data_IF_469505560789
#
_entry.id   IF_469505560789
#
_cell.length_a   1.000
_cell.length_b   1.000
_cell.length_c   1.000
_cell.angle_alpha   90.00
_cell.angle_beta   90.00
_cell.angle_gamma   90.00
#
_symmetry.space_group_name_H-M   'P 1'
#
loop_
_entity.id
_entity.type
_entity.pdbx_description
1 polymer ?
#
# COMPACT_ATOMS: atom_id res chain seq x y z
N UNK A 1 -2.54 -12.97 -16.19
CA UNK A 1 -1.90 -13.75 -15.32
C UNK A 1 -1.58 -14.62 -17.00
N UNK A 2 -1.36 -14.75 -17.69
CA UNK A 2 -0.89 -15.71 -19.25
C UNK A 2 0.05 -14.88 -19.68
N UNK A 3 0.47 -13.76 -18.77
CA UNK A 3 1.82 -13.38 -19.38
C UNK A 3 2.78 -13.19 -18.61
N UNK A 4 2.79 -13.84 -17.17
CA UNK A 4 3.35 -14.05 -16.16
C UNK A 4 4.90 -14.40 -16.41
N UNK A 5 4.98 -15.34 -17.04
CA UNK A 5 6.05 -15.78 -17.86
C UNK A 5 7.36 -14.71 -18.32
N UNK A 6 6.13 -13.97 -19.39
CA UNK A 6 6.71 -12.81 -20.36
C UNK A 6 7.11 -11.91 -19.54
N UNK A 7 6.30 -11.71 -18.34
CA UNK A 7 6.47 -10.16 -17.40
C UNK A 7 8.35 -10.46 -16.89
N UNK A 8 8.25 -11.75 -16.31
CA UNK A 8 9.76 -11.98 -15.49
C UNK A 8 10.81 -12.64 -16.76
N UNK A 9 10.75 -12.99 -17.45
CA UNK A 9 11.46 -13.65 -18.69
C UNK A 9 12.21 -12.29 -19.32
N UNK A 10 10.68 -11.78 -19.96
CA UNK A 10 10.93 -11.28 -21.26
C UNK A 10 11.41 -9.49 -20.99
N UNK A 11 10.91 -9.15 -20.15
CA UNK A 11 10.66 -7.72 -19.24
C UNK A 11 12.13 -7.55 -18.21
N UNK A 12 11.22 -7.97 -16.96
CA UNK A 12 12.57 -7.96 -15.77
C UNK A 12 13.97 -8.35 -15.73
N UNK A 13 13.83 -9.58 -16.75
CA UNK A 13 15.61 -10.03 -16.29
C UNK A 13 16.36 -9.30 -17.52
N UNK A 14 15.72 -8.56 -18.33
CA UNK A 14 16.15 -7.68 -19.27
C UNK A 14 16.33 -6.55 -18.66
N UNK A 15 15.49 -5.97 -18.07
CA UNK A 15 15.63 -4.54 -17.57
C UNK A 15 14.80 -3.74 -18.19
N UNK A 16 13.77 -4.12 -19.14
CA UNK A 16 13.11 -3.18 -20.30
C UNK A 16 12.49 -2.72 -20.10
N UNK A 17 12.25 -1.12 -19.71
CA UNK A 17 11.65 -0.23 -19.47
C UNK A 17 10.00 -0.29 -20.20
N UNK A 18 9.57 -0.77 -19.76
CA UNK A 18 8.08 -0.71 -20.05
C UNK A 18 6.83 -0.55 -19.06
N UNK A 19 5.90 0.15 -19.34
CA UNK A 19 4.85 0.53 -17.93
C UNK A 19 3.72 -0.15 -18.35
N UNK A 20 3.19 -1.27 -17.23
CA UNK A 20 2.17 -2.14 -17.65
C UNK A 20 1.06 -1.04 -16.16
N UNK A 21 -0.29 -0.97 -17.24
CA UNK A 21 -1.66 -0.61 -16.58
C UNK A 21 -2.22 -1.72 -16.11
N UNK A 22 -2.39 -2.20 -14.79
CA UNK A 22 -3.33 -3.08 -13.94
C UNK A 22 -4.36 -2.62 -13.89
N UNK A 23 -5.87 -2.81 -14.55
CA UNK A 23 -6.77 -2.67 -14.24
C UNK A 23 -7.47 -3.75 -13.72
N UNK A 24 -8.57 -3.16 -12.71
CA UNK A 24 -9.10 -4.50 -11.94
C UNK A 24 -8.20 -4.62 -10.66
N UNK A 25 -7.15 -4.59 -10.55
CA UNK A 25 -6.44 -4.75 -8.95
C UNK A 25 -7.47 -4.75 -8.09
N UNK A 26 -6.42 -5.86 -7.17
CA UNK A 26 -7.61 -5.99 -5.89
C UNK A 26 -8.75 -6.72 -5.47
N UNK A 27 -9.35 -6.97 -4.42
CA UNK A 27 -10.91 -7.39 -4.57
C UNK A 27 -11.96 -6.68 -5.11
N UNK A 28 -12.68 -7.63 -6.09
CA UNK A 28 -13.84 -6.98 -6.67
C UNK A 28 -15.35 -8.43 -6.32
N UNK A 29 -15.81 -7.76 -6.89
CA UNK A 29 -17.33 -9.12 -6.63
C UNK A 29 -17.63 -9.29 -8.09
N UNK A 30 -16.25 -9.28 -8.71
CA UNK A 30 -16.49 -10.12 -10.01
C UNK A 30 -16.91 -11.55 -10.13
N UNK A 31 -16.63 -12.05 -11.66
CA UNK A 31 -16.53 -13.66 -11.27
C UNK A 31 -15.01 -13.98 -11.03
N UNK A 32 -14.71 -14.91 -10.68
CA UNK A 32 -13.94 -15.68 -10.47
C UNK A 32 -12.45 -15.47 -11.45
N UNK A 33 -12.96 -15.58 -12.38
CA UNK A 33 -11.71 -14.92 -13.93
C UNK A 33 -11.53 -13.68 -13.07
N UNK A 34 -11.96 -12.66 -13.60
CA UNK A 34 -11.75 -11.29 -13.63
C UNK A 34 -11.31 -10.59 -11.87
N UNK A 35 -10.73 -11.67 -10.91
CA UNK A 35 -10.31 -10.58 -10.00
C UNK A 35 -8.60 -10.38 -9.71
N UNK A 36 -9.07 -9.59 -9.62
CA UNK A 36 -7.16 -8.82 -8.88
C UNK A 36 -6.70 -9.04 -7.65
N UNK A 37 -7.39 -10.18 -7.08
CA UNK A 37 -6.69 -10.59 -5.41
C UNK A 37 -5.55 -11.11 -5.45
N UNK A 38 -5.04 -11.81 -6.37
CA UNK A 38 -3.78 -12.30 -6.67
C UNK A 38 -2.44 -11.26 -6.92
N UNK A 39 -2.73 -10.12 -7.41
CA UNK A 39 -1.98 -9.17 -7.92
C UNK A 39 -0.78 -8.98 -7.32
N UNK A 40 -0.68 -8.48 -6.26
CA UNK A 40 0.06 -7.92 -5.13
C UNK A 40 1.03 -8.93 -4.93
N UNK A 41 0.44 -10.38 -4.88
CA UNK A 41 1.15 -11.62 -4.63
C UNK A 41 2.49 -12.25 -5.99
N UNK A 42 1.45 -11.97 -6.98
CA UNK A 42 1.94 -12.52 -8.37
C UNK A 42 3.04 -11.52 -8.45
N UNK A 43 2.80 -9.93 -8.64
CA UNK A 43 3.84 -8.98 -9.38
C UNK A 43 4.66 -8.87 -8.43
N UNK A 44 4.31 -8.36 -6.95
CA UNK A 44 5.60 -8.00 -5.95
C UNK A 44 6.66 -8.62 -5.35
N UNK A 45 6.58 -10.34 -6.31
CA UNK A 45 7.69 -10.86 -6.27
C UNK A 45 8.73 -11.26 -7.69
N UNK A 46 8.53 -10.48 -8.58
CA UNK A 46 9.12 -10.27 -9.51
C UNK A 46 9.98 -9.68 -9.44
N UNK A 47 11.53 -10.30 -9.49
CA UNK A 47 12.87 -9.42 -9.11
C UNK A 47 12.77 -7.86 -10.33
N UNK A 48 13.37 -6.99 -9.77
CA UNK A 48 13.44 -6.01 -11.02
C UNK A 48 12.30 -5.52 -11.65
N UNK A 49 11.31 -6.16 -11.28
CA UNK A 49 9.65 -4.96 -11.60
C UNK A 49 9.75 -4.40 -10.44
N UNK A 50 9.17 -2.81 -10.81
CA UNK A 50 8.83 -1.98 -9.51
C UNK A 50 6.90 -1.72 -9.86
N UNK A 51 6.65 -2.58 -8.86
CA UNK A 51 5.22 -2.13 -8.72
C UNK A 51 4.35 -1.21 -7.82
N UNK A 52 3.98 -0.32 -8.11
CA UNK A 52 3.35 0.74 -7.63
C UNK A 52 1.74 0.87 -7.38
N UNK A 53 1.41 1.79 -6.53
CA UNK A 53 -0.11 1.24 -5.54
C UNK A 53 -0.39 2.77 -5.49
N UNK A 54 -0.89 3.53 -6.69
CA UNK A 54 -1.35 5.06 -6.01
C UNK A 54 -2.54 5.17 -5.41
N UNK A 55 -3.05 6.25 -4.38
CA UNK A 55 -4.03 5.93 -3.28
C UNK A 55 -4.57 7.64 -3.80
N UNK A 56 -4.46 8.31 -5.20
CA UNK A 56 -5.10 9.01 -5.31
C UNK A 56 -5.02 8.97 -7.05
N UNK A 57 -6.35 9.75 -7.88
CA UNK A 57 -5.88 9.53 -9.36
C UNK A 57 -4.65 10.96 -10.20
N UNK A 58 -4.33 11.79 -8.99
CA UNK A 58 -3.07 12.54 -9.57
C UNK A 58 -1.82 11.73 -9.26
N UNK A 59 -1.81 10.63 -7.50
CA UNK A 59 -0.50 10.08 -7.95
C UNK A 59 -0.43 8.81 -9.01
N UNK A 60 -1.66 8.21 -9.27
CA UNK A 60 -1.27 7.38 -10.52
C UNK A 60 -0.63 8.27 -11.78
N UNK A 61 -1.34 9.63 -12.05
CA UNK A 61 -1.25 10.28 -12.87
C UNK A 61 0.99 10.76 -13.32
N UNK A 62 1.09 10.77 -11.98
CA UNK A 62 2.48 11.42 -11.67
C UNK A 62 3.62 10.31 -11.54
N UNK A 63 2.90 8.64 -10.72
CA UNK A 63 3.41 7.62 -11.07
C UNK A 63 3.82 7.10 -13.13
N UNK A 64 2.94 7.56 -13.82
CA UNK A 64 2.61 7.50 -15.10
C UNK A 64 3.41 7.99 -15.89
N UNK A 65 3.24 9.32 -15.57
CA UNK A 65 4.50 10.31 -16.34
C UNK A 65 6.23 9.60 -15.65
N UNK A 66 6.24 9.82 -14.65
CA UNK A 66 7.30 9.18 -14.42
C UNK A 66 7.70 7.48 -14.79
N UNK A 67 6.85 6.93 -14.68
CA UNK A 67 7.50 5.44 -15.22
C UNK A 67 7.52 5.53 -16.91
N UNK A 68 6.97 6.18 -17.50
CA UNK A 68 7.06 6.74 -19.07
C UNK A 68 8.18 7.34 -19.82
N UNK A 69 9.04 8.37 -18.39
CA UNK A 69 10.18 8.98 -18.74
C UNK A 69 10.89 8.38 -19.30
N UNK A 70 12.51 9.38 -19.73
CA UNK A 70 13.50 8.53 -20.01
C UNK A 70 14.52 8.38 -18.70
N UNK A 71 14.17 9.05 -17.26
CA UNK A 71 14.38 8.89 -16.25
C UNK A 71 14.27 7.49 -15.54
N UNK A 72 12.85 6.38 -16.16
CA UNK A 72 12.84 5.62 -16.04
C UNK A 72 13.53 4.59 -16.56
N UNK A 73 14.79 3.42 -16.08
CA UNK A 73 15.17 2.28 -16.83
C UNK A 73 15.10 1.35 -16.36
N UNK A 74 13.56 0.83 -15.42
CA UNK A 74 13.26 -0.66 -15.49
C UNK A 74 11.88 -0.77 -15.80
N UNK A 75 11.43 -1.80 -15.70
CA UNK A 75 9.62 -2.53 -16.14
C UNK A 75 9.25 -2.06 -15.29
N UNK A 76 8.17 -1.59 -14.71
CA UNK A 76 7.15 -0.47 -14.35
C UNK A 76 5.51 -1.67 -14.15
N UNK A 77 5.09 -2.07 -13.22
CA UNK A 77 3.36 -1.97 -13.10
C UNK A 77 3.09 -1.14 -12.23
N UNK A 78 1.50 -0.49 -12.90
CA UNK A 78 1.10 0.29 -11.59
C UNK A 78 -0.42 -0.32 -11.59
N UNK A 79 -0.54 0.00 -10.46
CA UNK A 79 -2.28 -0.80 -10.28
C UNK A 79 -3.30 0.52 -10.45
N UNK A 80 -4.04 0.65 -11.22
CA UNK A 80 -5.20 1.46 -11.53
C UNK A 80 -5.61 1.54 -10.27
N UNK A 81 -5.92 2.91 -9.70
CA UNK A 81 -7.07 3.38 -8.40
C UNK A 81 -8.43 2.59 -9.19
N UNK A 82 -9.33 1.83 -8.09
CA UNK A 82 -10.34 1.54 -8.04
C UNK A 82 -11.54 2.48 -7.56
N UNK A 83 -12.71 2.28 -7.78
CA UNK A 83 -13.71 2.88 -7.47
C UNK A 83 -13.33 3.41 -6.16
N UNK A 84 -12.96 2.97 -5.17
CA UNK A 84 -13.67 3.20 -4.18
C UNK A 84 -11.98 4.76 -3.58
N UNK A 85 -11.17 5.22 -4.59
CA UNK A 85 -10.49 6.31 -4.66
C UNK A 85 -11.21 7.16 -5.22
N UNK A 86 -11.03 6.73 -6.99
CA UNK A 86 -11.88 7.52 -7.85
C UNK A 86 -13.28 8.09 -7.09
N UNK A 87 -14.13 7.29 -7.27
CA UNK A 87 -15.26 7.96 -6.81
C UNK A 87 -15.43 8.51 -5.78
N UNK A 88 -14.59 8.84 -4.65
CA UNK A 88 -14.46 9.74 -3.17
C UNK A 88 -13.71 11.00 -3.77
N UNK A 89 -12.27 11.03 -4.97
CA UNK A 89 -12.09 12.37 -5.84
C UNK A 89 -13.24 12.79 -5.99
N UNK A 90 -14.23 11.91 -7.06
CA UNK A 90 -15.15 12.68 -7.35
C UNK A 90 -16.58 13.62 -6.71
N UNK A 91 -17.19 12.98 -5.49
CA UNK A 91 -18.05 12.99 -4.62
C UNK A 91 -17.14 14.30 -3.65
N UNK A 92 -16.17 14.97 -3.65
CA UNK A 92 -15.28 15.82 -2.86
C UNK A 92 -15.37 15.28 -1.26
N UNK A 93 -15.65 13.76 -1.12
CA UNK A 93 -15.70 13.81 0.22
C UNK A 93 -14.46 12.87 0.95
N UNK A 94 -13.04 13.28 0.27
CA UNK A 94 -12.13 13.47 0.57
C UNK A 94 -11.59 14.11 1.70
N UNK A 95 -11.96 13.52 2.99
CA UNK A 95 -11.00 14.63 4.24
C UNK A 95 -9.97 14.51 4.26
N UNK A 96 -9.48 13.88 2.83
CA UNK A 96 -7.43 13.90 2.88
C UNK A 96 -7.37 14.71 1.70
N UNK A 97 -8.19 15.56 0.63
CA UNK A 97 -7.39 16.30 -0.26
C UNK A 97 -7.14 17.81 0.48
N UNK A 98 -8.06 18.02 1.28
CA UNK A 98 -7.99 19.49 1.66
C UNK A 98 -6.82 19.41 2.92
N UNK A 99 -6.81 18.39 3.95
CA UNK A 99 -5.84 17.68 5.38
C UNK A 99 -4.66 17.18 4.62
N UNK A 100 -4.15 16.38 3.29
CA UNK A 100 -3.45 15.95 2.83
C UNK A 100 -2.40 17.11 1.97
N UNK A 101 -2.84 18.01 1.60
CA UNK A 101 -2.70 19.18 1.48
C UNK A 101 -1.67 20.20 2.46
N UNK A 102 -2.59 20.45 3.71
CA UNK A 102 -2.45 21.39 5.01
C UNK A 102 -1.84 20.54 6.14
N UNK A 103 -1.53 19.21 6.35
CA UNK A 103 -0.70 18.54 6.40
C UNK A 103 0.72 18.47 6.51
N UNK A 104 0.44 18.61 5.03
CA UNK A 104 2.16 18.75 4.08
C UNK A 104 2.73 19.80 4.32
N UNK A 105 1.79 20.91 4.80
CA UNK A 105 2.36 22.34 5.39
C UNK A 105 3.37 22.77 6.05
N UNK A 106 4.54 22.08 5.89
CA UNK A 106 5.61 22.87 5.73
C UNK A 106 6.75 22.42 4.49
N UNK A 107 6.14 23.08 3.08
CA UNK A 107 7.33 23.05 2.10
C UNK A 107 8.66 22.29 1.69
N UNK A 108 8.70 21.38 2.15
CA UNK A 108 10.29 20.53 1.69
C UNK A 108 9.36 19.55 1.20
N UNK A 109 8.23 18.35 0.89
CA UNK A 109 7.95 17.62 0.20
C UNK A 109 6.81 17.90 -0.69
N UNK A 110 6.88 18.95 -1.89
CA UNK A 110 6.02 18.77 -2.70
C UNK A 110 6.60 18.25 -3.83
N UNK A 111 5.43 17.04 -3.96
CA UNK A 111 6.37 16.34 -5.60
C UNK A 111 6.42 17.00 -6.62
N UNK A 112 6.03 18.03 -7.11
CA UNK A 112 6.14 19.08 -7.76
C UNK A 112 7.66 19.76 -7.89
N UNK A 113 8.69 18.89 -7.19
CA UNK A 113 9.73 19.11 -7.34
C UNK A 113 10.74 17.65 -6.84
N UNK A 114 10.16 16.55 -6.48
CA UNK A 114 11.14 15.26 -6.23
C UNK A 114 11.35 14.65 -7.86
N UNK A 115 11.13 15.06 -9.29
CA UNK A 115 11.89 14.74 -10.27
C UNK A 115 13.09 15.07 -9.83
N UNK A 116 14.01 15.59 -8.92
CA UNK A 116 15.36 15.55 -8.98
C UNK A 116 15.83 14.64 -8.05
N UNK A 117 16.42 13.64 -9.68
CA UNK A 117 16.99 12.58 -9.74
C UNK A 117 18.19 12.32 -8.47
N UNK A 118 17.54 11.56 -7.67
CA UNK A 118 18.58 11.16 -6.47
C UNK A 118 18.95 9.85 -7.14
N UNK A 119 20.30 9.98 -7.83
CA UNK A 119 21.02 8.66 -8.12
C UNK A 119 21.58 8.33 -6.69
N UNK A 120 21.45 7.10 -6.86
CA UNK A 120 22.26 6.06 -6.10
C UNK A 120 24.15 6.43 -6.37
N UNK A 121 24.57 5.85 -5.53
CA UNK A 121 26.66 6.35 -5.67
C UNK A 121 27.09 5.15 -6.62
N UNK A 122 25.88 4.19 -7.60
CA UNK A 122 26.35 3.27 -8.87
C UNK A 122 25.94 4.10 -9.90
N UNK A 123 25.33 5.37 -9.68
CA UNK A 123 24.45 5.81 -10.90
C UNK A 123 22.81 5.03 -11.45
N UNK A 124 22.51 4.75 -10.65
CA UNK A 124 20.86 4.00 -10.69
C UNK A 124 20.14 5.48 -10.39
N UNK A 125 19.30 5.91 -11.18
CA UNK A 125 17.74 6.29 -10.93
C UNK A 125 16.95 5.77 -10.02
N UNK A 126 16.65 6.25 -8.45
CA UNK A 126 15.68 5.81 -7.87
C UNK A 126 14.43 6.51 -7.89
N UNK A 127 13.45 4.99 -7.64
CA UNK A 127 12.18 4.94 -8.07
C UNK A 127 11.71 6.33 -6.33
N UNK A 128 10.98 6.91 -7.46
CA UNK A 128 10.42 8.26 -6.37
C UNK A 128 9.99 7.90 -5.30
N UNK A 129 9.19 6.63 -5.42
CA UNK A 129 7.98 6.00 -4.37
C UNK A 129 8.67 4.90 -3.80
N UNK A 130 9.87 5.30 -3.30
CA UNK A 130 10.81 3.99 -2.34
C UNK A 130 10.71 4.14 -1.30
N UNK A 131 10.38 5.10 -1.15
CA UNK A 131 9.98 5.89 0.12
C UNK A 131 8.64 5.79 0.74
N UNK A 132 8.55 4.95 1.72
CA UNK A 132 7.02 5.29 2.31
C UNK A 132 6.56 6.70 2.88
N UNK A 133 5.42 7.27 2.41
CA UNK A 133 4.80 8.64 3.10
C UNK A 133 3.66 8.49 3.93
N UNK A 134 4.36 8.84 5.14
CA UNK A 134 3.22 9.13 6.63
C UNK A 134 2.33 10.37 6.03
N UNK A 135 0.95 10.14 6.27
CA UNK A 135 -0.02 10.77 5.89
C UNK A 135 -0.75 11.45 7.56
N UNK A 136 -0.42 10.28 8.51
CA UNK A 136 -0.79 11.23 9.69
C UNK A 136 -0.02 10.53 10.74
N UNK A 137 0.89 11.51 11.81
CA UNK A 137 1.47 11.00 12.79
C UNK A 137 0.80 10.72 13.98
N UNK A 138 1.34 9.57 14.78
CA UNK A 138 1.03 9.26 16.05
C UNK A 138 2.09 8.12 16.39
N UNK A 139 1.65 7.62 17.86
CA UNK A 139 3.02 6.87 18.16
C UNK A 139 2.58 5.71 19.03
N UNK A 140 1.25 5.13 18.92
CA UNK A 140 1.02 3.86 19.53
C UNK A 140 0.88 2.25 18.31
N UNK A 141 0.00 2.73 17.18
CA UNK A 141 -0.01 2.12 16.59
C UNK A 141 0.49 2.47 15.16
N UNK A 142 0.94 1.78 13.70
CA UNK A 142 1.08 2.26 12.54
C UNK A 142 0.41 1.37 11.89
N UNK A 143 -0.64 2.12 11.21
CA UNK A 143 -1.63 1.70 10.13
C UNK A 143 -0.74 1.98 8.99
N UNK A 144 -0.56 1.02 7.88
CA UNK A 144 0.71 1.11 6.49
C UNK A 144 -1.15 0.50 5.91
N UNK A 145 -1.02 1.01 4.82
CA UNK A 145 -2.40 1.19 4.20
C UNK A 145 -1.99 0.93 1.88
N UNK A 146 -1.30 0.05 2.23
CA UNK A 146 -1.57 0.06 0.70
C UNK A 146 -2.81 0.66 -0.47
N UNK A 147 -2.50 0.94 -1.30
CA UNK A 147 -3.36 1.73 -2.97
C UNK A 147 -4.80 1.86 -2.19
N UNK A 148 -5.60 1.55 -2.60
CA UNK A 148 -7.20 1.26 -2.69
C UNK A 148 -7.46 0.97 -1.21
N UNK A 149 -6.68 0.59 -0.12
CA UNK A 149 -7.11 0.35 1.35
C UNK A 149 -7.10 1.79 2.01
N UNK A 150 -6.14 2.81 1.49
CA UNK A 150 -6.08 4.00 2.15
C UNK A 150 -7.21 4.45 2.56
N UNK A 151 -7.95 4.33 2.17
CA UNK A 151 -9.36 5.23 2.80
C UNK A 151 -10.01 4.49 4.23
N UNK A 152 -10.19 3.03 3.78
CA UNK A 152 -10.59 2.13 5.27
C UNK A 152 -9.29 2.75 6.11
N UNK A 153 -7.56 2.40 5.71
CA UNK A 153 -6.51 3.17 6.84
C UNK A 153 -6.85 4.54 7.27
N UNK A 154 -7.21 5.25 6.93
CA UNK A 154 -7.63 6.52 7.31
C UNK A 154 -9.09 6.71 8.18
N UNK A 155 -10.45 5.53 8.18
CA UNK A 155 -11.36 5.65 9.13
C UNK A 155 -11.07 4.64 10.32
N UNK A 156 -9.91 4.19 9.78
CA UNK A 156 -9.39 3.06 10.94
C UNK A 156 -8.88 3.90 12.12
N UNK A 157 -8.05 4.87 11.81
CA UNK A 157 -7.26 5.84 12.77
C UNK A 157 -7.80 6.71 13.33
N UNK A 158 -9.18 7.22 12.67
CA UNK A 158 -10.06 8.34 13.17
C UNK A 158 -10.62 7.28 14.19
N UNK A 159 -11.30 6.29 14.01
CA UNK A 159 -12.07 5.42 15.03
C UNK A 159 -11.45 5.03 16.24
N UNK A 160 -9.91 4.69 16.06
CA UNK A 160 -9.39 4.64 17.08
C UNK A 160 -8.87 5.88 17.94
N UNK A 161 -8.90 7.18 17.01
CA UNK A 161 -8.56 8.21 17.85
C UNK A 161 -9.58 9.01 19.14
N UNK A 162 -11.27 8.06 18.52
CA UNK A 162 -12.10 9.19 18.24
C UNK A 162 -12.97 8.22 19.94
N UNK A 163 -12.68 7.03 20.04
CA UNK A 163 -12.82 6.39 21.15
C UNK A 163 -12.73 7.33 22.34
N UNK A 164 -13.94 7.26 22.94
CA UNK A 164 -13.84 7.95 24.48
C UNK A 164 -13.37 7.29 25.99
N UNK A 165 -13.36 6.04 25.20
CA UNK A 165 -12.53 5.33 26.87
C UNK A 165 -11.62 4.74 26.63
N UNK A 166 -10.93 4.64 25.40
CA UNK A 166 -9.69 4.03 25.34
C UNK A 166 -9.50 4.54 24.08
N UNK A 167 -8.85 5.92 23.76
CA UNK A 167 -8.33 6.50 22.27
C UNK A 167 -7.06 6.05 22.65
N UNK A 168 -6.67 5.52 20.86
CA UNK A 168 -5.50 5.04 20.82
C UNK A 168 -4.59 5.93 19.41
N UNK A 169 -3.53 6.70 19.78
CA UNK A 169 -3.18 7.81 18.55
C UNK A 169 -2.23 6.51 17.93
N UNK A 170 -2.53 7.13 16.44
CA UNK A 170 -2.08 6.09 15.43
C UNK A 170 -1.79 7.03 14.30
N UNK A 171 -0.15 6.38 14.01
CA UNK A 171 0.04 6.56 13.10
C UNK A 171 -0.81 6.18 11.09
N UNK A 172 -0.78 7.21 10.31
CA UNK A 172 -1.31 6.21 8.95
C UNK A 172 -0.11 6.76 7.86
N UNK A 173 0.09 5.40 7.45
CA UNK A 173 1.22 5.06 6.12
C UNK A 173 0.45 4.65 5.14
N UNK A 174 1.26 5.79 3.74
CA UNK A 174 1.14 5.29 2.64
C UNK A 174 2.17 4.55 1.81
N UNK A 175 2.05 3.31 1.72
CA UNK A 175 3.71 2.65 1.53
C UNK A 175 3.83 3.00 -0.45
N UNK A 176 3.08 3.04 -1.22
CA UNK A 176 3.13 4.07 -2.52
C UNK A 176 3.52 2.73 -3.40
N UNK A 177 4.46 1.57 -3.06
CA UNK A 177 4.69 0.53 -3.51
C UNK A 177 4.40 -0.60 -2.99
N UNK A 178 4.66 -1.86 -3.50
CA UNK A 178 4.50 -3.75 -2.97
C UNK A 178 5.27 -3.97 -3.34
N UNK A 179 6.62 -3.89 -4.59
CA UNK A 179 7.43 -4.63 -5.01
C UNK A 179 8.75 -4.82 -3.74
N UNK A 180 9.14 -4.18 -3.08
CA UNK A 180 10.01 -3.54 -2.49
C UNK A 180 9.80 -2.91 -0.75
N UNK A 181 10.21 -3.19 0.02
CA UNK A 181 10.27 -2.19 1.35
C UNK A 181 10.97 -1.51 2.08
N UNK A 182 10.54 -0.11 2.49
CA UNK A 182 11.21 0.77 3.09
C UNK A 182 11.52 0.21 4.22
N UNK A 183 12.77 0.24 4.33
CA UNK A 183 13.58 -0.79 5.51
C UNK A 183 13.66 0.25 6.33
N UNK A 184 14.47 1.88 6.10
CA UNK A 184 14.51 2.79 6.66
C UNK A 184 13.36 3.13 7.32
N UNK A 185 11.75 3.67 6.70
CA UNK A 185 11.30 3.91 7.64
C UNK A 185 10.49 2.38 8.53
N UNK A 186 10.60 1.27 7.72
CA UNK A 186 10.04 -0.20 9.19
C UNK A 186 10.71 0.43 10.48
N UNK A 187 12.23 0.30 10.37
CA UNK A 187 12.87 0.45 11.48
C UNK A 187 12.83 2.00 12.06
N UNK A 188 12.51 2.82 11.52
CA UNK A 188 11.71 4.36 12.51
C UNK A 188 10.75 4.06 13.18
N UNK A 189 9.61 3.17 13.34
CA UNK A 189 8.51 2.89 13.29
C UNK A 189 8.35 2.40 14.68
N UNK A 190 9.73 1.11 14.85
CA UNK A 190 10.18 0.62 15.99
C UNK A 190 10.29 1.41 17.32
N UNK A 191 10.87 2.69 17.45
CA UNK A 191 11.20 3.58 17.88
C UNK A 191 9.70 4.05 18.78
N UNK A 192 8.53 4.31 18.17
CA UNK A 192 7.26 4.66 18.91
C UNK A 192 6.10 3.84 18.89
N UNK A 193 6.10 2.75 18.26
CA UNK A 193 4.83 1.46 17.86
C UNK A 193 5.33 0.35 18.48
N UNK A 194 3.83 -0.28 18.90
CA UNK A 194 4.65 -1.79 19.15
C UNK A 194 3.22 -2.45 18.32
N UNK A 195 2.36 -2.02 17.42
CA UNK A 195 1.53 -2.55 16.60
C UNK A 195 2.05 -1.79 15.43
N UNK A 196 2.00 -2.63 14.36
CA UNK A 196 2.20 -2.69 13.11
C UNK A 196 0.79 -3.40 12.16
N UNK A 197 0.17 -2.55 11.45
CA UNK A 197 -1.15 -3.15 10.82
C UNK A 197 -1.00 -2.74 9.46
N UNK A 198 -0.41 -3.93 8.18
CA UNK A 198 -0.66 -3.82 7.28
C UNK A 198 -2.58 -4.30 6.52
N UNK A 199 -2.69 -3.23 5.56
CA UNK A 199 -3.75 -3.48 5.01
C UNK A 199 -3.57 -3.68 3.06
N UNK A 200 -3.81 -4.59 2.90
CA UNK A 200 -4.19 -4.76 1.22
C UNK A 200 -5.41 -5.43 0.77
N UNK A 201 -5.79 -5.03 -0.61
CA UNK A 201 -6.87 -5.46 -1.11
C UNK A 201 -6.39 -6.84 -2.25
N UNK A 202 -5.63 -7.40 -1.57
CA UNK A 202 -4.89 -8.84 -2.22
C UNK A 202 -5.17 -9.93 -1.31
N UNK A 203 -4.88 -10.92 -1.83
CA UNK A 203 -4.10 -12.33 -0.56
C UNK A 203 -3.43 -12.01 -0.01
N UNK A 204 -2.67 -12.35 1.33
CA UNK A 204 -2.26 -12.44 2.07
C UNK A 204 -0.98 -13.09 2.47
N UNK A 205 -1.11 -14.63 1.92
CA UNK A 205 -0.26 -15.49 1.71
C UNK A 205 0.34 -14.79 0.55
N UNK A 206 1.75 -14.48 0.70
CA UNK A 206 2.85 -14.28 -0.43
C UNK A 206 2.73 -12.71 -0.59
N UNK A 207 1.89 -12.39 0.15
CA UNK A 207 1.56 -11.08 0.50
C UNK A 207 2.21 -9.77 0.25
N UNK A 208 2.33 -8.65 0.29
CA UNK A 208 2.94 -7.36 1.02
C UNK A 208 2.95 -7.31 2.16
N UNK A 209 1.69 -7.87 2.83
CA UNK A 209 1.91 -7.85 4.82
C UNK A 209 2.57 -8.96 5.05
N UNK A 210 2.72 -9.83 4.64
CA UNK A 210 3.63 -11.05 4.65
C UNK A 210 5.54 -10.66 4.84
N UNK A 211 5.65 -9.54 3.44
CA UNK A 211 6.92 -9.51 3.92
C UNK A 211 6.88 -8.31 4.57
N UNK A 212 6.75 -7.26 5.20
CA UNK A 212 6.01 -6.87 5.96
C UNK A 212 6.65 -7.13 7.83
N UNK A 213 5.95 -8.56 7.69
CA UNK A 213 6.24 -9.09 9.03
C UNK A 213 7.31 -10.04 8.92
N UNK A 214 8.15 -10.80 7.73
CA UNK A 214 8.97 -11.33 7.70
C UNK A 214 10.18 -10.42 7.85
N UNK A 215 10.00 -9.04 7.66
CA UNK A 215 10.96 -7.87 8.10
C UNK A 215 11.51 -7.87 9.34
N UNK A 216 10.51 -8.17 10.32
CA UNK A 216 10.13 -7.75 11.33
C UNK A 216 10.65 -8.86 12.30
N UNK A 217 9.95 -9.89 11.75
CA UNK A 217 10.91 -11.44 12.24
C UNK A 217 12.53 -11.57 11.94
N UNK A 218 12.90 -11.42 11.06
CA UNK A 218 14.12 -11.46 10.50
C UNK A 218 15.11 -10.55 11.33
N UNK A 219 14.71 -9.18 11.28
CA UNK A 219 15.49 -7.98 12.02
C UNK A 219 15.83 -8.74 13.72
N UNK A 220 14.76 -9.54 14.17
CA UNK A 220 14.75 -9.80 15.67
C UNK A 220 14.26 -9.02 16.71
N UNK A 221 13.05 -8.10 15.66
CA UNK A 221 12.57 -7.12 16.51
C UNK A 221 10.86 -7.89 17.06
N UNK A 222 11.22 -8.88 17.82
CA UNK A 222 10.13 -9.48 18.87
C UNK A 222 9.23 -8.89 19.54
N UNK A 223 9.49 -7.53 19.87
CA UNK A 223 8.45 -6.62 20.33
C UNK A 223 7.56 -5.97 19.70
N UNK A 224 7.83 -6.21 18.33
CA UNK A 224 6.71 -5.93 17.36
C UNK A 224 5.69 -7.29 16.86
N UNK A 225 4.57 -6.15 16.93
CA UNK A 225 3.38 -7.07 16.91
C UNK A 225 2.99 -6.55 15.25
N UNK A 226 2.78 -7.45 14.54
CA UNK A 226 2.29 -7.47 12.47
C UNK A 226 1.09 -7.52 12.95
N UNK A 227 0.12 -6.97 12.51
CA UNK A 227 -1.47 -7.72 12.11
C UNK A 227 -1.78 -7.21 10.23
N UNK A 228 -1.76 -8.55 9.69
CA UNK A 228 -2.22 -8.33 8.42
C UNK A 228 -3.39 -8.36 8.06
N UNK A 229 -3.95 -7.41 7.21
CA UNK A 229 -5.08 -7.11 6.71
C UNK A 229 -5.50 -7.99 5.28
N UNK A 230 -5.90 -8.61 4.75
CA UNK A 230 -6.25 -8.88 3.56
C UNK A 230 -7.03 -10.06 2.99
N UNK A 231 -7.01 -10.89 1.81
CA UNK A 231 -7.94 -11.80 1.59
C UNK A 231 -7.24 -13.17 1.80
N UNK A 232 -7.87 -13.85 2.10
CA UNK A 232 -7.65 -15.26 2.20
C UNK A 232 -7.24 -15.74 1.01
N UNK A 233 -6.60 -17.14 0.70
CA UNK A 233 -6.47 -17.41 -0.78
C UNK A 233 -7.25 -18.92 -1.26
N UNK A 234 -8.43 -18.09 -1.91
CA UNK A 234 -9.65 -18.79 -2.30
C UNK A 234 -10.02 -18.10 -3.73
N UNK A 235 -10.69 -18.73 -4.36
CA UNK A 235 -11.15 -18.30 -5.51
C UNK A 235 -12.98 -18.09 -5.22
N UNK A 236 -13.33 -16.63 -5.41
CA UNK A 236 -14.63 -16.13 -5.45
C UNK A 236 -15.33 -15.86 -6.44
N UNK A 237 -16.24 -16.39 -6.65
CA UNK A 237 -17.52 -16.31 -7.56
C UNK A 237 -18.67 -15.47 -7.69
N UNK A 238 -18.55 -14.18 -8.27
CA UNK A 238 -19.58 -13.33 -7.73
C UNK A 238 -20.52 -13.17 -6.32
N UNK A 239 -19.26 -12.78 -5.15
CA UNK A 239 -19.67 -12.44 -4.06
C UNK A 239 -19.83 -10.98 -3.95
N UNK A 240 -20.94 -9.96 -3.30
CA UNK A 240 -20.53 -9.03 -3.01
C UNK A 240 -19.09 -8.49 -2.51
N UNK A 241 -18.62 -7.23 -2.82
CA UNK A 241 -17.43 -6.52 -2.22
C UNK A 241 -17.42 -6.54 -0.91
N UNK A 242 -18.43 -5.76 -0.31
CA UNK A 242 -18.97 -5.57 1.57
C UNK A 242 -19.16 -6.72 1.60
N UNK A 243 -19.89 -7.84 1.11
CA UNK A 243 -19.84 -9.87 2.05
C UNK A 243 -18.20 -9.91 2.24
N UNK A 244 -17.17 -10.08 0.58
CA UNK A 244 -16.31 -10.31 0.66
C UNK A 244 -15.13 -9.38 1.99
N UNK A 245 -15.18 -8.20 2.36
CA UNK A 245 -14.82 -7.44 3.42
C UNK A 245 -14.72 -7.65 4.51
N UNK A 246 -16.03 -7.98 4.56
CA UNK A 246 -16.65 -8.96 6.08
C UNK A 246 -16.55 -9.92 6.36
N UNK A 247 -15.98 -10.83 5.56
CA UNK A 247 -15.73 -12.04 5.48
C UNK A 247 -14.29 -12.09 5.79
N UNK A 248 -13.14 -11.40 5.30
CA UNK A 248 -11.71 -11.04 5.76
C UNK A 248 -11.62 -10.26 6.72
N UNK A 249 -12.59 -9.70 7.40
CA UNK A 249 -11.91 -8.77 8.69
C UNK A 249 -11.87 -7.32 7.89
N UNK A 250 -12.04 -7.26 6.82
CA UNK A 250 -11.56 -5.73 6.14
C UNK A 250 -12.28 -4.57 6.50
N UNK A 251 -12.94 -4.73 7.87
CA UNK A 251 -13.99 -3.66 7.89
C UNK A 251 -13.34 -2.80 9.23
N UNK A 252 -13.80 -1.51 9.08
CA UNK A 252 -13.50 -0.59 10.64
C UNK A 252 -13.18 -1.14 12.06
N UNK A 253 -14.56 -1.75 12.40
CA UNK A 253 -14.89 -2.47 13.44
C UNK A 253 -14.02 -3.62 13.80
N UNK A 254 -13.97 -4.72 12.80
CA UNK A 254 -12.69 -5.84 13.28
C UNK A 254 -11.49 -5.04 13.38
N UNK A 255 -11.06 -4.63 12.24
CA UNK A 255 -9.77 -3.88 12.13
C UNK A 255 -9.25 -3.31 13.59
N UNK A 256 -10.26 -2.51 14.40
CA UNK A 256 -9.92 -1.60 15.20
C UNK A 256 -10.52 -3.10 16.85
N UNK A 257 -11.13 -3.63 16.30
CA UNK A 257 -11.26 -4.70 17.71
C UNK A 257 -10.26 -5.01 17.66
N UNK A 258 -9.47 -5.93 16.80
CA UNK A 258 -8.47 -6.68 16.57
C UNK A 258 -7.02 -6.15 17.33
N UNK A 259 -6.83 -4.54 16.53
CA UNK A 259 -6.24 -3.58 17.38
C UNK A 259 -6.04 -3.54 18.76
N UNK A 260 -7.17 -3.34 19.56
CA UNK A 260 -7.71 -2.99 20.80
C UNK A 260 -7.48 -4.36 21.42
N UNK A 261 -7.38 -5.38 21.10
CA UNK A 261 -7.28 -6.90 21.91
C UNK A 261 -5.22 -6.85 22.23
N UNK A 262 -4.66 -6.52 20.61
CA UNK A 262 -2.97 -6.65 21.00
C UNK A 262 -2.74 -5.60 22.06
N UNK A 263 -3.37 -4.20 22.17
CA UNK A 263 -2.77 -3.18 23.12
C UNK A 263 -2.99 -3.14 24.04
N UNK A 264 -3.80 -4.22 24.61
CA UNK A 264 -4.55 -4.73 25.96
C UNK A 264 -3.18 -5.73 26.93
N UNK A 265 -2.16 -6.67 25.83
CA UNK A 265 -1.56 -8.04 26.11
C UNK A 265 -0.40 -7.09 26.24
#
# INVERSE_FOLDING_TARGET
QRTFDQLQQELSLNGTPVTLLDFGGGLSGADNTHSGAFDIAMFGNIPGLTCLAPTSGRAFLDMLAWSTSQSNTSPVVIRVPGDTILNRERSGDLPGDAQYVTDMGSADDTCSNACSEKTTADGTATCPWSRYRTIRRGTTVAVLALGNTLPLGWRVVEALASDVRHPLDATLIDPQQFSTLDAATLTELTGRHRIIVTLEDGQLEGGWGDKVTAFYANAGLRDMRVLNFGAAKEFTDRVPLDALNERYGMTVGNITARIRSESRG
#
